data_IF_478206984817
#
_entry.id   IF_478206984817
#
_cell.length_a   1.000
_cell.length_b   1.000
_cell.length_c   1.000
_cell.angle_alpha   90.00
_cell.angle_beta   90.00
_cell.angle_gamma   90.00
#
_symmetry.space_group_name_H-M   'P 1'
#
loop_
_entity.id
_entity.type
_entity.pdbx_description
1 polymer ?
#
# COMPACT_ATOMS: atom_id res chain seq x y z
N UNK A 1 72.07 -38.33 17.65
CA UNK A 1 71.19 -38.15 15.91
C UNK A 1 70.07 -38.04 16.24
N UNK A 2 68.84 -36.89 16.40
CA UNK A 2 67.68 -36.77 16.14
C UNK A 2 66.90 -35.77 15.00
N UNK A 3 66.09 -36.78 14.61
CA UNK A 3 65.95 -35.75 13.60
C UNK A 3 64.76 -34.81 13.43
N UNK A 4 65.14 -33.72 13.08
CA UNK A 4 64.17 -32.15 13.09
C UNK A 4 62.81 -32.58 11.99
N UNK A 5 61.93 -32.56 12.85
CA UNK A 5 60.60 -32.57 11.98
C UNK A 5 59.90 -31.25 11.21
N UNK A 6 59.79 -31.45 10.47
CA UNK A 6 59.70 -30.25 9.25
C UNK A 6 57.96 -30.36 9.42
N UNK A 7 57.50 -29.05 10.05
CA UNK A 7 56.69 -28.73 10.55
C UNK A 7 55.86 -28.23 9.10
N UNK A 8 55.54 -28.80 7.79
CA UNK A 8 54.55 -28.17 7.20
C UNK A 8 53.63 -27.04 7.39
N UNK A 9 53.74 -25.92 6.86
CA UNK A 9 52.64 -24.89 7.25
C UNK A 9 51.96 -24.97 5.86
N UNK A 10 50.83 -25.60 5.99
CA UNK A 10 49.53 -25.16 4.78
C UNK A 10 49.31 -24.25 4.57
N UNK A 11 49.38 -23.75 3.27
CA UNK A 11 49.36 -22.63 3.37
C UNK A 11 47.77 -23.17 2.30
N UNK A 12 46.71 -21.90 2.52
CA UNK A 12 45.18 -22.26 2.21
C UNK A 12 45.34 -21.68 0.89
N UNK A 13 44.85 -22.61 0.50
CA UNK A 13 44.91 -22.62 -1.45
C UNK A 13 43.60 -21.08 -1.43
N UNK A 14 43.79 -20.79 -2.68
CA UNK A 14 42.72 -19.25 -3.31
C UNK A 14 41.55 -19.82 -3.15
N UNK A 15 41.87 -20.68 -3.56
CA UNK A 15 40.41 -21.52 -4.17
C UNK A 15 39.63 -21.85 -2.77
N UNK A 16 40.04 -22.25 -1.52
CA UNK A 16 39.66 -22.49 -0.15
C UNK A 16 39.40 -21.47 -0.16
N UNK A 17 39.71 -20.11 -0.01
CA UNK A 17 39.70 -18.79 0.44
C UNK A 17 38.31 -18.30 -0.42
N UNK A 18 38.42 -18.46 -1.62
CA UNK A 18 37.26 -18.31 -2.47
C UNK A 18 35.86 -18.19 -1.99
N UNK A 19 35.66 -19.71 -1.38
CA UNK A 19 34.52 -20.65 -1.32
C UNK A 19 34.44 -20.31 0.11
N UNK A 20 34.92 -19.75 1.05
CA UNK A 20 34.58 -19.60 2.46
C UNK A 20 34.11 -18.08 2.21
N UNK A 21 34.40 -16.90 1.28
CA UNK A 21 34.15 -15.97 1.31
C UNK A 21 32.67 -15.96 0.88
N UNK A 22 32.61 -16.57 -0.37
CA UNK A 22 30.81 -17.18 -0.75
C UNK A 22 30.33 -17.49 0.29
N UNK A 23 30.67 -18.46 1.30
CA UNK A 23 29.80 -19.38 2.36
C UNK A 23 29.80 -17.83 3.19
N UNK A 24 30.34 -17.25 3.76
CA UNK A 24 29.94 -15.99 4.99
C UNK A 24 29.36 -15.25 3.73
N UNK A 25 29.30 -14.55 2.68
CA UNK A 25 28.10 -13.97 2.12
C UNK A 25 26.83 -14.31 1.98
N UNK A 26 26.93 -16.00 1.82
CA UNK A 26 25.86 -16.44 1.69
C UNK A 26 24.72 -16.27 3.03
N UNK A 27 25.37 -16.74 3.55
CA UNK A 27 25.33 -16.87 5.20
C UNK A 27 24.18 -15.00 5.93
N UNK A 28 25.15 -14.24 5.82
CA UNK A 28 25.18 -13.07 5.72
C UNK A 28 24.15 -12.36 4.85
N UNK A 29 23.74 -13.05 3.62
CA UNK A 29 22.41 -12.44 2.85
C UNK A 29 21.27 -13.28 3.45
N UNK A 30 21.40 -14.35 3.55
CA UNK A 30 19.97 -15.23 4.23
C UNK A 30 19.43 -14.77 6.21
N UNK A 31 20.68 -14.98 6.85
CA UNK A 31 20.37 -13.80 7.91
C UNK A 31 19.52 -12.40 7.70
N UNK A 32 20.30 -11.56 6.86
CA UNK A 32 20.04 -10.53 6.48
C UNK A 32 18.20 -10.22 5.81
N UNK A 33 17.73 -11.47 5.03
CA UNK A 33 16.70 -11.50 4.41
C UNK A 33 15.67 -11.89 5.39
N UNK A 34 15.92 -12.70 6.16
CA UNK A 34 15.27 -13.09 7.61
C UNK A 34 14.90 -11.95 8.39
N UNK A 35 16.31 -10.87 8.70
CA UNK A 35 15.43 -10.16 9.84
C UNK A 35 14.70 -9.02 9.00
N UNK A 36 14.71 -8.98 7.58
CA UNK A 36 13.76 -8.09 7.04
C UNK A 36 12.21 -8.72 6.79
N UNK A 37 12.28 -10.08 6.61
CA UNK A 37 10.89 -10.53 6.93
C UNK A 37 10.05 -10.33 8.20
N UNK A 38 10.83 -10.28 9.69
CA UNK A 38 10.45 -10.63 10.58
C UNK A 38 10.13 -8.81 10.72
N UNK A 39 10.91 -7.98 10.87
CA UNK A 39 10.34 -6.33 10.88
C UNK A 39 9.42 -5.80 9.65
N UNK A 40 9.33 -6.57 8.78
CA UNK A 40 7.88 -6.76 7.92
C UNK A 40 6.53 -6.73 8.62
N UNK A 41 7.13 -8.31 9.29
CA UNK A 41 6.12 -9.44 10.07
C UNK A 41 5.43 -8.07 11.06
N UNK A 42 6.43 -7.63 11.96
CA UNK A 42 5.97 -6.75 12.74
C UNK A 42 5.21 -5.72 12.80
N UNK A 43 5.94 -4.87 11.48
CA UNK A 43 4.88 -3.79 11.07
C UNK A 43 3.49 -4.33 10.64
N UNK A 44 3.22 -5.55 9.89
CA UNK A 44 2.31 -5.72 10.03
C UNK A 44 1.51 -6.00 10.70
N UNK A 45 1.71 -6.72 12.14
CA UNK A 45 0.57 -6.58 13.12
C UNK A 45 0.66 -5.34 13.72
N UNK A 46 1.71 -4.19 14.09
CA UNK A 46 0.80 -3.19 14.56
C UNK A 46 0.16 -2.67 13.59
N UNK A 47 0.12 -2.49 12.48
CA UNK A 47 -0.87 -2.26 11.74
C UNK A 47 -2.25 -2.91 11.47
N UNK A 48 -2.25 -3.92 11.94
CA UNK A 48 -3.61 -4.49 11.83
C UNK A 48 -4.26 -4.35 13.10
N UNK A 49 -3.49 -3.95 14.42
CA UNK A 49 -3.98 -3.67 15.97
C UNK A 49 -4.09 -2.35 15.47
N UNK A 50 -3.80 -1.36 14.83
CA UNK A 50 -3.97 0.05 14.73
C UNK A 50 -5.50 -0.06 14.04
N UNK A 51 -5.97 -0.88 12.68
CA UNK A 51 -7.11 -0.66 11.55
C UNK A 51 -8.24 -1.88 12.55
N UNK A 52 -7.80 -2.67 13.59
CA UNK A 52 -8.63 -3.72 14.04
C UNK A 52 -8.92 -5.00 13.11
N UNK A 53 -8.11 -5.34 12.78
CA UNK A 53 -7.88 -6.43 11.47
C UNK A 53 -7.84 -7.77 12.11
N UNK A 54 -8.55 -8.69 11.56
CA UNK A 54 -8.61 -9.69 11.96
C UNK A 54 -8.96 -10.73 11.10
N UNK A 55 -8.01 -11.95 10.81
CA UNK A 55 -8.32 -12.95 9.61
C UNK A 55 -9.31 -14.33 9.75
N UNK A 56 -9.58 -14.81 9.21
CA UNK A 56 -10.18 -15.98 9.07
C UNK A 56 -9.21 -17.26 9.94
N UNK A 57 -7.91 -17.24 9.54
CA UNK A 57 -7.24 -18.57 9.36
C UNK A 57 -5.39 -18.28 9.21
N UNK A 58 -5.03 -19.00 9.18
CA UNK A 58 -3.59 -18.36 9.23
C UNK A 58 -2.78 -17.90 7.53
N UNK A 59 -3.35 -19.09 6.83
CA UNK A 59 -2.98 -18.81 5.19
C UNK A 59 -3.70 -17.63 4.74
N UNK A 60 -4.98 -17.08 5.05
CA UNK A 60 -5.35 -15.70 5.12
C UNK A 60 -4.65 -14.65 5.80
N UNK A 61 -4.13 -14.67 6.62
CA UNK A 61 -3.26 -13.78 7.30
C UNK A 61 -1.90 -13.57 6.49
N UNK A 62 -1.24 -14.84 6.30
CA UNK A 62 -0.14 -14.74 5.58
C UNK A 62 -0.13 -14.05 3.96
N UNK A 63 -1.34 -14.44 3.34
CA UNK A 63 -1.77 -14.00 1.96
C UNK A 63 -2.25 -12.36 2.71
N UNK A 64 -2.65 -12.16 3.41
CA UNK A 64 -2.59 -10.56 3.75
C UNK A 64 -1.52 -9.53 4.04
N UNK A 65 -0.64 -10.38 4.78
CA UNK A 65 0.79 -9.73 5.18
C UNK A 65 2.28 -9.85 3.96
N UNK A 66 1.57 -10.51 2.69
CA UNK A 66 2.27 -10.36 1.76
C UNK A 66 1.83 -9.32 1.13
N UNK A 67 0.59 -9.23 0.65
CA UNK A 67 0.00 -8.10 -0.18
C UNK A 67 0.84 -6.45 0.78
N UNK A 68 0.61 -6.82 2.11
CA UNK A 68 0.89 -5.61 3.12
C UNK A 68 2.32 -5.43 2.90
N UNK A 69 2.79 -6.72 2.60
CA UNK A 69 4.42 -6.34 2.42
C UNK A 69 4.70 -5.92 1.44
N UNK A 70 4.04 -6.23 -0.17
CA UNK A 70 3.90 -5.32 -1.45
C UNK A 70 3.68 -3.52 -1.09
N UNK A 71 2.56 -3.36 -0.61
CA UNK A 71 1.95 -2.25 -0.41
C UNK A 71 3.00 -1.07 0.49
N UNK A 72 3.92 -1.62 1.65
CA UNK A 72 4.27 -1.14 2.45
C UNK A 72 5.89 -1.01 1.78
N UNK A 73 5.79 -1.44 1.08
CA UNK A 73 7.60 -1.43 -0.29
C UNK A 73 7.70 -0.68 -1.15
N UNK A 74 6.24 -0.40 -1.46
CA UNK A 74 5.97 0.18 -2.62
C UNK A 74 5.73 2.14 -1.55
N UNK A 75 4.75 2.00 -0.77
CA UNK A 75 4.77 3.45 0.43
C UNK A 75 6.40 4.01 0.35
N UNK A 76 6.75 3.22 1.16
CA UNK A 76 8.51 3.24 0.95
C UNK A 76 9.26 3.99 0.23
N UNK A 77 9.54 3.09 -1.78
CA UNK A 77 9.77 3.72 -2.14
C UNK A 77 9.49 4.91 -2.97
N UNK A 78 8.11 5.00 -2.94
CA UNK A 78 7.33 6.12 -3.28
C UNK A 78 7.83 7.64 -2.56
N UNK A 79 8.14 7.69 -1.11
CA UNK A 79 7.94 8.63 -0.40
C UNK A 79 9.70 8.81 -0.67
N UNK A 80 10.34 7.46 -0.34
CA UNK A 80 11.82 7.92 -0.41
C UNK A 80 12.54 8.48 -2.08
N UNK A 81 11.60 8.62 -2.83
CA UNK A 81 12.13 9.13 -4.50
C UNK A 81 11.83 10.47 -4.23
N UNK A 82 11.11 11.10 -3.40
CA UNK A 82 10.77 12.44 -2.91
C UNK A 82 10.27 13.47 -4.08
N UNK A 83 10.51 12.80 -5.11
CA UNK A 83 9.84 13.65 -6.56
C UNK A 83 8.73 13.56 -6.74
N UNK A 84 7.53 13.49 -5.83
CA UNK A 84 6.04 13.82 -5.92
C UNK A 84 5.79 14.94 -4.81
N UNK A 85 4.97 15.71 -5.60
CA UNK A 85 3.90 16.55 -4.46
C UNK A 85 3.09 16.23 -3.41
N UNK A 86 3.15 14.65 -3.02
CA UNK A 86 2.53 14.00 -2.10
C UNK A 86 2.64 12.94 -1.75
N UNK A 87 2.61 12.58 -0.43
CA UNK A 87 3.10 11.23 -0.09
C UNK A 87 2.43 10.12 0.25
N UNK A 88 2.83 8.92 0.25
CA UNK A 88 1.48 7.66 0.59
C UNK A 88 1.92 7.28 1.88
N UNK A 89 1.18 6.59 2.57
CA UNK A 89 0.58 6.13 4.16
C UNK A 89 -0.11 4.99 3.73
N UNK A 90 0.30 4.06 5.26
CA UNK A 90 -0.23 2.85 5.03
C UNK A 90 -1.67 2.83 6.21
N UNK A 91 -2.51 2.71 4.79
CA UNK A 91 -4.31 3.32 5.44
C UNK A 91 -5.41 1.85 5.97
N UNK A 92 -6.04 2.10 5.94
CA UNK A 92 -7.00 0.80 6.57
C UNK A 92 -7.18 -0.37 5.16
N UNK A 93 -6.55 0.09 4.00
CA UNK A 93 -6.87 -0.46 2.57
C UNK A 93 -5.07 -1.03 2.65
N UNK A 94 -4.73 -1.03 3.60
CA UNK A 94 -2.93 -1.68 2.68
C UNK A 94 -2.76 -3.29 2.77
N UNK A 95 -3.70 -3.80 2.61
CA UNK A 95 -3.96 -5.63 2.88
C UNK A 95 -4.74 -5.65 1.90
N UNK A 96 -5.07 -4.79 1.02
CA UNK A 96 -5.87 -4.93 -0.10
C UNK A 96 -5.10 -5.17 -1.56
N UNK A 97 -4.90 -5.95 -2.58
CA UNK A 97 -4.71 -5.76 -3.81
C UNK A 97 -5.34 -4.40 -4.33
N UNK A 98 -4.53 -3.98 -5.70
CA UNK A 98 -5.31 -2.90 -6.43
C UNK A 98 -6.87 -3.51 -6.74
N UNK A 99 -6.67 -4.54 -7.82
CA UNK A 99 -8.37 -5.73 -7.85
C UNK A 99 -9.25 -5.41 -6.78
N UNK A 100 -8.37 -5.81 -5.50
CA UNK A 100 -9.86 -5.85 -4.41
C UNK A 100 -10.02 -4.63 -3.69
N UNK A 101 -9.39 -3.67 -3.93
CA UNK A 101 -9.90 -2.40 -3.45
C UNK A 101 -10.62 -1.97 -4.43
N UNK A 102 -10.76 -2.11 -5.72
CA UNK A 102 -11.41 -1.76 -6.96
C UNK A 102 -12.69 -1.98 -7.04
N UNK A 103 -12.41 -3.30 -6.74
CA UNK A 103 -14.14 -4.23 -6.76
C UNK A 103 -14.91 -4.10 -5.35
N UNK A 104 -14.32 -4.17 -4.30
CA UNK A 104 -14.77 -3.37 -2.86
C UNK A 104 -15.26 -1.98 -2.46
N UNK A 105 -14.36 -1.45 -3.29
CA UNK A 105 -14.52 0.02 -2.79
C UNK A 105 -15.13 1.08 -3.97
N UNK A 106 -14.73 0.65 -4.90
CA UNK A 106 -14.89 1.39 -6.01
C UNK A 106 -16.34 1.44 -6.69
N UNK A 107 -17.42 1.73 -6.66
CA UNK A 107 -18.70 1.92 -7.07
C UNK A 107 -19.43 2.28 -8.73
N UNK A 108 -18.11 3.32 -9.26
CA UNK A 108 -18.98 4.18 -10.38
C UNK A 108 -18.60 3.21 -11.90
N UNK A 109 -19.98 3.22 -12.35
CA UNK A 109 -20.31 2.54 -13.19
C UNK A 109 -20.33 3.50 -14.29
N UNK A 110 -19.81 3.24 -15.52
CA UNK A 110 -20.20 4.37 -16.65
C UNK A 110 -21.96 3.75 -17.17
N UNK A 111 -22.68 4.76 -17.72
CA UNK A 111 -24.04 4.01 -17.63
C UNK A 111 -24.33 4.02 -18.92
N UNK A 112 -23.76 3.57 -20.56
CA UNK A 112 -24.53 4.32 -21.53
C UNK A 112 -25.62 4.66 -21.45
N UNK A 113 -25.83 5.93 -21.85
CA UNK A 113 -27.70 6.30 -22.18
C UNK A 113 -27.77 6.70 -20.46
N UNK A 114 -27.14 6.81 -19.52
CA UNK A 114 -27.18 7.64 -18.19
C UNK A 114 -27.73 9.00 -18.27
N UNK A 115 -28.25 9.43 -17.32
CA UNK A 115 -28.61 11.09 -17.46
C UNK A 115 -27.25 11.78 -16.98
N UNK A 116 -27.35 12.66 -18.77
CA UNK A 116 -26.05 13.39 -18.69
C UNK A 116 -26.62 14.65 -17.99
N UNK A 117 -25.46 15.13 -17.46
CA UNK A 117 -26.01 16.52 -17.04
C UNK A 117 -26.59 17.38 -17.60
N UNK A 118 -27.00 17.44 -19.26
CA UNK A 118 -27.80 18.02 -20.21
C UNK A 118 -29.10 17.72 -19.50
N UNK A 119 -29.42 16.23 -19.72
CA UNK A 119 -30.95 15.58 -19.32
C UNK A 119 -31.61 16.06 -18.01
N UNK A 120 -30.89 16.57 -17.26
CA UNK A 120 -31.20 17.29 -15.53
C UNK A 120 -31.97 18.27 -16.21
N UNK A 121 -33.17 18.83 -16.15
CA UNK A 121 -33.66 20.38 -15.91
C UNK A 121 -33.27 20.86 -14.33
N UNK A 122 -31.94 21.27 -14.63
CA UNK A 122 -31.24 22.79 -13.90
C UNK A 122 -32.58 23.77 -13.79
N UNK A 123 -33.03 23.38 -12.67
CA UNK A 123 -33.68 24.99 -12.56
C UNK A 123 -33.03 26.01 -12.93
N UNK A 124 -33.46 26.84 -14.09
CA UNK A 124 -32.09 27.70 -14.41
C UNK A 124 -32.17 28.82 -12.85
N UNK A 125 -31.16 28.81 -12.70
CA UNK A 125 -30.72 29.28 -11.42
C UNK A 125 -30.72 30.67 -12.00
N UNK A 126 -31.71 31.64 -12.14
CA UNK A 126 -30.77 33.31 -12.49
C UNK A 126 -29.73 33.58 -11.93
N UNK A 127 -28.53 33.11 -12.73
CA UNK A 127 -27.63 33.69 -12.35
C UNK A 127 -26.98 34.92 -12.65
N UNK A 128 -27.84 35.73 -13.37
CA UNK A 128 -27.76 37.24 -13.88
C UNK A 128 -28.23 38.04 -12.65
N UNK A 129 -28.92 37.53 -11.42
CA UNK A 129 -28.41 37.97 -9.81
C UNK A 129 -27.28 37.83 -9.14
N UNK A 130 -26.33 36.83 -9.52
CA UNK A 130 -25.03 36.55 -9.18
C UNK A 130 -24.25 37.64 -9.59
N UNK A 131 -24.18 38.25 -8.58
CA UNK A 131 -23.09 39.62 -8.60
C UNK A 131 -21.64 39.12 -8.19
N UNK A 132 -20.84 38.41 -9.02
CA UNK A 132 -19.55 37.88 -8.70
C UNK A 132 -18.48 39.51 -8.16
N UNK A 133 -18.73 39.32 -7.05
CA UNK A 133 -17.93 39.87 -6.06
C UNK A 133 -16.38 38.95 -6.75
N UNK A 134 -14.99 39.79 -6.60
CA UNK A 134 -13.74 39.22 -6.96
C UNK A 134 -13.85 38.08 -5.72
N UNK A 135 -14.17 36.73 -6.60
CA UNK A 135 -13.47 35.31 -6.11
C UNK A 135 -12.53 35.51 -5.01
N UNK A 136 -12.10 34.82 -4.08
CA UNK A 136 -10.91 34.93 -2.60
C UNK A 136 -10.09 33.95 -3.18
N UNK A 137 -8.83 34.16 -3.23
CA UNK A 137 -7.89 33.19 -3.79
C UNK A 137 -7.55 31.74 -3.03
N UNK A 138 -8.51 31.33 -2.11
CA UNK A 138 -8.66 30.24 -1.64
C UNK A 138 -10.33 29.99 -0.66
N UNK A 139 -10.80 29.00 -0.68
CA UNK A 139 -12.11 28.79 -0.08
C UNK A 139 -12.11 27.18 0.87
N UNK A 140 -12.78 27.37 1.91
CA UNK A 140 -12.63 25.84 2.34
C UNK A 140 -13.83 25.75 3.12
N UNK A 141 -15.23 25.15 2.97
CA UNK A 141 -16.54 24.72 3.00
C UNK A 141 -16.02 24.25 4.77
N UNK A 142 -15.32 23.70 4.81
CA UNK A 142 -15.20 23.46 6.08
C UNK A 142 -15.28 24.64 7.32
N UNK A 143 -14.70 25.34 6.90
CA UNK A 143 -14.60 26.69 8.18
C UNK A 143 -15.71 27.43 7.83
N UNK A 144 -16.69 27.70 6.84
CA UNK A 144 -17.74 28.14 7.42
C UNK A 144 -19.47 26.98 7.63
N UNK A 145 -18.50 25.96 8.06
CA UNK A 145 -19.68 24.68 8.60
C UNK A 145 -20.75 24.76 7.74
N UNK A 146 -20.43 24.56 6.48
CA UNK A 146 -21.12 23.76 5.48
C UNK A 146 -20.60 22.36 5.39
N UNK A 147 -19.89 21.56 6.23
CA UNK A 147 -19.31 19.95 5.64
C UNK A 147 -19.12 19.27 7.10
N UNK A 148 -20.73 18.63 7.14
CA UNK A 148 -20.25 17.35 7.55
C UNK A 148 -19.19 16.65 7.99
N UNK A 149 -19.46 15.36 8.73
CA UNK A 149 -18.00 14.74 9.37
C UNK A 149 -17.92 13.65 8.22
N UNK A 150 -16.78 13.21 7.94
CA UNK A 150 -16.52 12.34 6.99
C UNK A 150 -17.33 10.96 7.39
N UNK A 151 -17.55 10.16 6.12
CA UNK A 151 -18.15 9.30 6.09
C UNK A 151 -17.76 8.19 5.95
N UNK A 152 -17.57 6.66 6.55
CA UNK A 152 -16.83 5.35 5.70
C UNK A 152 -18.24 4.88 4.90
N UNK A 153 -18.09 4.82 3.61
CA UNK A 153 -19.14 3.89 2.54
C UNK A 153 -19.36 2.75 2.60
N UNK A 154 -18.41 1.76 3.33
CA UNK A 154 -17.87 0.52 3.57
C UNK A 154 -17.26 -0.34 2.29
N UNK A 155 -17.35 -1.40 2.02
CA UNK A 155 -17.62 -2.51 1.30
C UNK A 155 -18.98 -2.29 0.00
N UNK A 156 -19.71 -1.14 -0.29
CA UNK A 156 -20.88 -0.65 -1.01
C UNK A 156 -20.53 -0.54 -2.43
N UNK A 157 -21.29 -2.15 -3.58
CA UNK A 157 -20.62 -1.82 -4.85
C UNK A 157 -21.07 -3.06 -5.39
N UNK A 158 -21.19 -4.48 -4.57
CA UNK A 158 -21.65 -5.74 -4.54
C UNK A 158 -23.18 -5.61 -5.19
N UNK A 159 -23.91 -4.81 -4.96
CA UNK A 159 -24.94 -4.78 -5.08
C UNK A 159 -25.89 -4.64 -6.31
N UNK A 160 -24.95 -3.65 -7.38
CA UNK A 160 -25.71 -3.29 -8.37
C UNK A 160 -24.86 -4.51 -9.21
N UNK A 161 -24.40 -5.74 -9.09
CA UNK A 161 -24.67 -6.65 -9.72
C UNK A 161 -25.37 -7.33 -9.88
N UNK A 162 -26.48 -7.41 -9.17
CA UNK A 162 -28.08 -8.26 -8.86
C UNK A 162 -29.66 -7.96 -9.58
N UNK A 163 -28.94 -6.78 -10.39
CA UNK A 163 -30.51 -6.00 -10.83
C UNK A 163 -29.73 -5.70 -12.20
N UNK A 164 -29.50 -6.47 -13.21
CA UNK A 164 -29.06 -6.03 -14.89
C UNK A 164 -29.29 -7.09 -15.61
N UNK A 165 -30.41 -8.06 -15.16
CA UNK A 165 -30.70 -9.02 -16.11
C UNK A 165 -32.36 -9.68 -15.38
N UNK A 166 -32.94 -8.85 -15.37
CA UNK A 166 -34.21 -9.54 -15.92
C UNK A 166 -34.88 -7.99 -16.31
#
# INVERSE_FOLDING_TARGET
MAPIHSNSSRRLDGTVLALLLVLVAATAFVGAAAARGDALAARHERWMAKYGRAYTDAAEKLHRQEVFAANARHVDAVNRAGNRTYTLGLNQFSDLTNEEFVEKHLGYRHQPGGLRPEDTPVAAVNMSKAQFQSTPDSLDWRAQGAVTQVKNQAPCGKDLQAKVGK
#
